data_IF_393420484225
#
_entry.id   IF_393420484225
#
_cell.length_a   1.000
_cell.length_b   1.000
_cell.length_c   1.000
_cell.angle_alpha   90.00
_cell.angle_beta   90.00
_cell.angle_gamma   90.00
#
_symmetry.space_group_name_H-M   'P 1'
#
loop_
_entity.id
_entity.type
_entity.pdbx_description
1 polymer ?
#
# COMPACT_ATOMS: atom_id res chain seq x y z
N UNK A 1 13.83 -30.77 -11.21
CA UNK A 1 12.68 -29.47 -12.02
C UNK A 1 12.83 -28.52 -10.78
N UNK A 2 12.89 -28.16 -9.49
CA UNK A 2 13.21 -27.22 -9.29
C UNK A 2 14.25 -25.89 -9.11
N UNK A 3 15.30 -27.07 -8.84
CA UNK A 3 16.29 -26.35 -9.54
C UNK A 3 16.85 -25.86 -11.36
N UNK A 4 16.12 -26.43 -12.26
CA UNK A 4 15.97 -25.40 -13.47
C UNK A 4 14.83 -24.21 -13.19
N UNK A 5 14.28 -24.57 -12.38
CA UNK A 5 12.96 -22.76 -12.26
C UNK A 5 13.71 -21.92 -11.83
N UNK A 6 14.66 -22.33 -10.38
CA UNK A 6 15.30 -21.24 -9.68
C UNK A 6 16.36 -20.93 -10.56
N UNK A 7 17.27 -21.20 -11.24
CA UNK A 7 18.48 -21.12 -11.97
C UNK A 7 17.41 -20.19 -13.31
N UNK A 8 16.40 -20.02 -13.98
CA UNK A 8 15.77 -19.20 -14.66
C UNK A 8 15.54 -17.92 -14.05
N UNK A 9 15.03 -17.96 -12.79
CA UNK A 9 14.38 -17.01 -12.30
C UNK A 9 15.68 -16.03 -11.79
N UNK A 10 16.88 -16.61 -11.70
CA UNK A 10 18.18 -16.03 -11.09
C UNK A 10 18.94 -15.02 -12.39
N UNK A 11 18.35 -15.65 -13.46
CA UNK A 11 18.73 -15.29 -14.90
C UNK A 11 17.79 -14.33 -15.69
N UNK A 12 16.30 -14.07 -14.82
CA UNK A 12 15.60 -12.55 -15.22
C UNK A 12 16.05 -11.72 -14.45
N UNK A 13 16.29 -12.05 -13.26
CA UNK A 13 16.46 -10.65 -12.25
C UNK A 13 17.92 -10.48 -12.44
N UNK A 14 18.86 -10.98 -13.09
CA UNK A 14 20.25 -10.63 -13.60
C UNK A 14 20.35 -9.95 -14.82
N UNK A 15 19.31 -9.93 -15.54
CA UNK A 15 18.71 -9.26 -16.53
C UNK A 15 17.80 -7.81 -16.54
N UNK A 16 17.03 -7.91 -15.64
CA UNK A 16 16.56 -6.65 -14.65
C UNK A 16 17.75 -5.61 -14.18
N UNK A 17 18.19 -6.59 -13.36
CA UNK A 17 19.75 -5.46 -12.55
C UNK A 17 20.99 -5.06 -13.47
N UNK A 18 21.25 -5.70 -14.50
CA UNK A 18 21.99 -5.27 -15.64
C UNK A 18 21.65 -4.73 -16.73
N UNK A 19 21.46 -3.72 -16.79
CA UNK A 19 21.01 -2.77 -18.27
C UNK A 19 21.87 -2.80 -19.09
N UNK A 20 22.03 -3.32 -20.25
CA UNK A 20 23.37 -2.31 -21.17
C UNK A 20 23.34 -1.39 -21.41
N UNK A 21 22.14 -0.67 -21.55
CA UNK A 21 22.42 0.81 -21.13
C UNK A 21 23.16 1.62 -20.66
N UNK A 22 23.70 1.22 -19.22
CA UNK A 22 24.96 1.51 -18.19
C UNK A 22 26.78 0.80 -18.53
N UNK A 23 26.16 0.05 -19.41
CA UNK A 23 27.65 -0.90 -19.45
C UNK A 23 28.40 -0.19 -20.11
N UNK A 24 29.48 -0.37 -20.41
CA UNK A 24 30.97 0.37 -21.31
C UNK A 24 30.28 -0.85 -22.73
N UNK A 25 30.53 -0.17 -23.91
CA UNK A 25 30.65 -0.65 -25.30
C UNK A 25 29.58 -0.25 -25.72
N UNK A 26 27.93 0.03 -25.36
CA UNK A 26 26.94 0.11 -26.19
C UNK A 26 26.52 1.51 -26.54
N UNK A 27 27.32 1.95 -27.15
CA UNK A 27 27.49 3.48 -27.80
C UNK A 27 26.22 3.33 -28.15
N UNK A 28 26.16 2.60 -29.54
CA UNK A 28 25.20 2.52 -30.14
C UNK A 28 23.85 2.59 -29.65
N UNK A 29 23.46 1.64 -28.79
CA UNK A 29 22.33 1.38 -28.39
C UNK A 29 21.84 2.83 -26.89
N UNK A 30 22.71 3.28 -26.47
CA UNK A 30 22.92 4.72 -25.82
C UNK A 30 22.01 5.71 -26.38
N UNK A 31 22.50 5.68 -27.53
CA UNK A 31 22.67 6.61 -28.52
C UNK A 31 20.94 6.99 -28.77
N UNK A 32 20.54 5.34 -29.30
CA UNK A 32 19.31 5.49 -29.94
C UNK A 32 18.40 5.86 -29.14
N UNK A 33 18.52 5.47 -27.79
CA UNK A 33 17.64 5.56 -26.43
C UNK A 33 17.74 6.99 -26.17
N UNK A 34 18.83 7.53 -25.90
CA UNK A 34 18.59 9.02 -25.77
C UNK A 34 17.62 9.42 -27.11
N UNK A 35 17.96 9.42 -27.96
CA UNK A 35 17.36 10.02 -28.94
C UNK A 35 15.95 9.98 -28.83
N UNK A 36 15.30 8.70 -29.05
CA UNK A 36 13.60 8.26 -28.63
C UNK A 36 13.56 9.34 -27.35
N UNK A 37 14.19 9.41 -26.05
CA UNK A 37 13.90 9.59 -25.21
C UNK A 37 13.42 11.34 -25.55
N UNK A 38 14.63 12.06 -26.01
CA UNK A 38 14.54 12.88 -26.34
C UNK A 38 13.20 13.49 -27.06
N UNK A 39 12.82 12.79 -27.95
CA UNK A 39 11.74 12.93 -29.35
C UNK A 39 10.22 12.50 -28.41
N UNK A 40 10.39 11.64 -27.42
CA UNK A 40 9.35 11.67 -26.92
C UNK A 40 9.04 12.31 -25.47
N UNK A 41 9.63 13.30 -25.30
CA UNK A 41 9.81 14.27 -24.38
C UNK A 41 9.28 15.60 -25.41
N UNK A 42 10.01 15.91 -26.47
CA UNK A 42 9.32 16.87 -27.69
C UNK A 42 7.93 16.56 -27.47
N UNK A 43 7.16 15.10 -27.68
CA UNK A 43 5.76 14.80 -27.81
C UNK A 43 4.85 15.06 -26.98
N UNK A 44 5.70 15.50 -25.68
CA UNK A 44 5.03 15.50 -24.24
C UNK A 44 4.98 17.32 -24.00
N UNK A 45 6.15 17.81 -24.26
CA UNK A 45 6.45 19.42 -24.04
C UNK A 45 5.87 20.13 -25.19
N UNK A 46 5.68 19.99 -26.17
CA UNK A 46 5.20 20.78 -27.59
C UNK A 46 3.40 21.07 -27.00
N UNK A 47 3.03 20.01 -27.25
CA UNK A 47 1.37 20.04 -27.12
C UNK A 47 0.76 21.10 -25.58
N UNK A 48 2.03 20.62 -24.33
CA UNK A 48 1.45 21.59 -23.19
C UNK A 48 1.97 22.36 -23.35
N UNK A 49 2.85 22.99 -24.13
CA UNK A 49 3.46 24.25 -24.20
C UNK A 49 2.46 25.03 -25.57
N UNK A 50 2.12 24.48 -26.36
CA UNK A 50 0.46 25.49 -26.79
C UNK A 50 -0.27 25.09 -26.40
N UNK A 51 -1.02 24.60 -26.00
CA UNK A 51 -1.97 24.77 -25.10
C UNK A 51 -1.71 25.88 -23.55
N UNK A 52 -0.80 26.13 -22.81
CA UNK A 52 -0.09 26.62 -22.28
C UNK A 52 -0.19 28.58 -22.83
N UNK A 53 0.72 28.44 -24.00
CA UNK A 53 0.71 29.74 -24.48
C UNK A 53 -0.43 29.84 -24.97
N UNK A 54 -1.61 29.09 -25.75
CA UNK A 54 -2.64 29.64 -26.44
C UNK A 54 -3.53 30.05 -25.33
N UNK A 55 -3.24 29.92 -24.07
CA UNK A 55 -4.98 30.25 -22.89
C UNK A 55 -3.89 30.88 -21.51
N UNK A 56 -2.81 30.86 -20.88
CA UNK A 56 -2.48 31.10 -20.07
C UNK A 56 -1.61 32.72 -20.19
N UNK A 57 -1.11 32.41 -21.07
CA UNK A 57 0.08 33.49 -21.43
C UNK A 57 -0.01 34.44 -22.61
N UNK A 58 -1.29 34.53 -23.21
CA UNK A 58 -2.23 35.41 -24.02
C UNK A 58 -1.80 36.48 -24.11
N UNK A 59 -2.33 37.25 -22.73
CA UNK A 59 -1.97 38.69 -22.10
C UNK A 59 -0.61 38.75 -21.34
N UNK A 60 0.51 38.33 -22.07
CA UNK A 60 1.67 38.38 -20.70
C UNK A 60 2.72 38.60 -22.21
N UNK A 61 3.67 39.91 -22.03
CA UNK A 61 4.22 40.52 -23.71
C UNK A 61 5.24 38.90 -23.49
N UNK A 62 5.52 38.30 -22.51
CA UNK A 62 6.53 37.62 -22.02
C UNK A 62 7.04 35.98 -23.39
N UNK A 63 5.83 35.84 -24.23
CA UNK A 63 6.03 34.64 -25.01
C UNK A 63 5.36 34.67 -25.85
N UNK A 64 5.51 34.56 -27.41
CA UNK A 64 4.94 34.68 -28.63
C UNK A 64 3.72 33.50 -28.65
N UNK A 65 2.58 34.09 -28.47
CA UNK A 65 1.70 33.17 -28.37
C UNK A 65 1.36 32.44 -30.12
N UNK A 66 1.65 31.24 -29.89
CA UNK A 66 1.43 30.03 -31.01
C UNK A 66 0.23 30.06 -31.95
N UNK A 67 -0.69 30.14 -31.74
CA UNK A 67 -1.68 30.37 -31.99
C UNK A 67 -2.99 31.04 -30.93
N UNK A 68 -3.72 32.19 -32.09
CA UNK A 68 -4.66 33.04 -30.86
C UNK A 68 -6.02 32.76 -31.39
N UNK A 69 -6.39 31.57 -31.24
CA UNK A 69 -7.86 31.46 -31.80
C UNK A 69 -8.94 31.36 -30.75
N UNK A 70 -9.92 32.55 -30.72
CA UNK A 70 -10.84 32.54 -29.40
C UNK A 70 -11.41 31.63 -29.34
N UNK A 71 -12.35 31.08 -30.08
CA UNK A 71 -13.04 29.73 -30.06
C UNK A 71 -12.48 28.20 -29.14
N UNK A 72 -11.12 28.49 -29.54
CA UNK A 72 -10.11 27.60 -28.93
C UNK A 72 -10.22 27.32 -27.08
N UNK A 73 -9.71 28.94 -26.66
CA UNK A 73 -9.87 29.19 -25.65
C UNK A 73 -11.33 29.09 -24.54
N UNK A 74 -12.20 29.36 -25.16
CA UNK A 74 -13.81 29.41 -24.97
C UNK A 74 -14.05 27.62 -24.50
N UNK A 75 -13.83 26.85 -25.66
CA UNK A 75 -13.79 25.51 -25.01
C UNK A 75 -12.77 25.13 -23.85
N UNK A 76 -11.34 24.99 -23.85
CA UNK A 76 -10.80 25.38 -22.82
C UNK A 76 -11.51 25.44 -21.40
N UNK A 77 -11.76 27.04 -21.51
CA UNK A 77 -12.31 27.15 -20.11
C UNK A 77 -13.75 26.82 -19.83
N UNK A 78 -14.53 26.90 -21.06
CA UNK A 78 -16.05 25.73 -20.50
C UNK A 78 -15.67 24.27 -19.86
N UNK A 79 -14.93 23.65 -20.47
CA UNK A 79 -14.29 22.70 -20.16
C UNK A 79 -13.94 22.20 -18.53
N UNK A 80 -12.51 23.30 -18.56
CA UNK A 80 -12.28 23.41 -17.29
C UNK A 80 -12.95 23.67 -16.12
N UNK A 81 -14.26 24.32 -16.56
CA UNK A 81 -15.03 25.08 -15.19
C UNK A 81 -15.53 23.76 -14.76
N UNK A 82 -16.04 23.23 -16.13
CA UNK A 82 -16.94 21.59 -16.04
C UNK A 82 -16.12 20.71 -14.96
N UNK A 83 -14.56 20.47 -15.60
CA UNK A 83 -13.97 19.41 -14.70
C UNK A 83 -13.96 19.96 -13.07
N UNK A 84 -13.52 21.14 -12.48
CA UNK A 84 -13.90 21.63 -11.52
C UNK A 84 -14.95 21.28 -10.96
N UNK A 85 -15.93 21.56 -10.97
CA UNK A 85 -17.67 21.60 -10.54
C UNK A 85 -17.12 19.76 -10.29
N UNK A 86 -17.39 19.37 -11.87
CA UNK A 86 -17.33 17.82 -11.29
C UNK A 86 -15.88 16.86 -10.22
N UNK A 87 -15.06 17.99 -10.28
CA UNK A 87 -14.51 17.06 -9.20
C UNK A 87 -14.55 18.14 -7.82
N UNK A 88 -15.36 18.87 -7.35
CA UNK A 88 -15.98 19.52 -6.52
C UNK A 88 -17.25 18.47 -6.60
N UNK A 89 -17.97 18.43 -6.88
CA UNK A 89 -19.23 17.16 -6.23
C UNK A 89 -18.66 15.86 -5.89
N UNK A 90 -17.47 15.49 -6.81
CA UNK A 90 -17.33 13.93 -6.75
C UNK A 90 -16.05 13.87 -5.46
N UNK A 91 -15.51 15.26 -4.59
CA UNK A 91 -14.93 14.92 -3.78
C UNK A 91 -16.32 15.25 -2.72
N UNK A 92 -17.02 15.59 -2.74
CA UNK A 92 -18.35 15.70 -1.84
C UNK A 92 -18.85 14.59 -1.38
N UNK A 93 -19.16 13.94 -2.71
CA UNK A 93 -20.11 12.41 -2.52
C UNK A 93 -18.80 11.29 -1.98
N UNK A 94 -17.85 11.21 -2.37
CA UNK A 94 -16.50 10.31 -1.66
C UNK A 94 -16.13 10.49 -0.03
N UNK A 95 -16.06 11.71 0.34
CA UNK A 95 -16.42 12.22 1.64
C UNK A 95 -17.51 12.11 2.21
N UNK A 96 -18.45 11.99 1.56
CA UNK A 96 -20.01 11.68 2.10
C UNK A 96 -20.05 10.33 2.46
N UNK A 97 -19.31 9.30 1.83
CA UNK A 97 -19.47 7.89 1.68
C UNK A 97 -18.33 7.35 2.19
N UNK A 98 -17.61 8.12 2.91
CA UNK A 98 -16.34 7.68 3.60
C UNK A 98 -17.11 7.86 4.91
N UNK A 99 -17.85 8.95 5.36
CA UNK A 99 -17.82 8.92 6.74
C UNK A 99 -19.19 8.14 6.56
N UNK A 100 -20.40 7.80 5.78
CA UNK A 100 -21.26 6.77 6.33
C UNK A 100 -21.15 5.56 5.95
N UNK A 101 -19.48 5.15 5.25
CA UNK A 101 -19.48 3.95 5.23
C UNK A 101 -18.20 3.53 6.66
N UNK A 102 -17.66 4.40 7.41
CA UNK A 102 -16.85 4.59 8.70
C UNK A 102 -17.84 4.85 9.83
N UNK A 103 -19.42 5.17 9.71
CA UNK A 103 -20.57 5.25 10.97
C UNK A 103 -21.15 3.63 10.37
N UNK A 104 -21.64 3.27 9.66
CA UNK A 104 -22.11 1.93 9.19
C UNK A 104 -21.36 0.92 10.06
N UNK A 105 -19.95 0.87 9.52
CA UNK A 105 -18.97 -0.47 9.84
C UNK A 105 -18.93 0.37 11.39
N UNK A 106 -18.74 1.31 11.88
CA UNK A 106 -18.64 1.00 13.72
C UNK A 106 -19.85 1.01 14.30
N UNK A 107 -20.79 0.75 13.84
CA UNK A 107 -22.55 0.87 14.08
C UNK A 107 -22.76 -0.56 14.01
N UNK A 108 -22.56 -1.06 12.90
CA UNK A 108 -23.21 -2.50 12.79
C UNK A 108 -22.24 -4.11 12.42
N UNK A 109 -20.87 -3.10 11.91
CA UNK A 109 -20.29 -4.41 11.76
C UNK A 109 -19.13 -4.43 12.82
N UNK A 110 -19.06 -3.99 13.38
CA UNK A 110 -17.76 -4.14 14.73
C UNK A 110 -18.83 -4.09 15.86
N UNK A 111 -20.16 -4.15 15.78
CA UNK A 111 -21.12 -4.27 17.24
C UNK A 111 -21.33 -6.00 16.82
N UNK A 112 -21.02 -6.45 15.66
CA UNK A 112 -21.46 -7.82 15.61
C UNK A 112 -19.67 -8.68 16.55
N UNK A 113 -19.65 -8.69 17.66
CA UNK A 113 -18.48 -9.56 18.32
C UNK A 113 -18.98 -11.13 17.68
N UNK A 114 -18.22 -11.45 16.63
CA UNK A 114 -18.89 -12.93 16.49
C UNK A 114 -18.16 -13.31 17.70
N UNK A 115 -17.48 -13.28 18.95
CA UNK A 115 -16.80 -14.16 20.03
C UNK A 115 -17.70 -13.73 21.21
N UNK A 116 -18.03 -14.82 21.80
CA UNK A 116 -18.70 -14.71 23.08
C UNK A 116 -17.43 -13.82 24.59
N UNK A 117 -17.25 -12.53 24.55
CA UNK A 117 -16.92 -12.04 25.27
C UNK A 117 -16.52 -12.50 26.56
N UNK A 118 -17.35 -13.13 27.40
CA UNK A 118 -17.34 -13.89 28.42
C UNK A 118 -16.46 -15.17 28.45
N UNK A 119 -16.74 -15.63 27.28
CA UNK A 119 -16.12 -17.60 27.29
C UNK A 119 -14.72 -17.02 27.17
N UNK A 120 -13.91 -15.92 25.97
CA UNK A 120 -13.25 -15.30 25.91
C UNK A 120 -11.88 -14.61 26.71
N UNK A 121 -12.49 -13.62 28.30
CA UNK A 121 -12.22 -14.06 29.06
C UNK A 121 -11.89 -15.05 29.98
N UNK A 122 -12.57 -16.03 30.26
CA UNK A 122 -12.54 -16.79 30.84
C UNK A 122 -11.61 -17.93 30.62
N UNK A 123 -11.33 -17.85 29.48
CA UNK A 123 -10.17 -18.53 28.51
C UNK A 123 -8.75 -17.94 29.18
N UNK A 124 -9.02 -16.78 28.89
CA UNK A 124 -7.92 -15.90 28.99
C UNK A 124 -7.30 -16.04 30.67
N UNK A 125 -8.30 -16.19 31.96
CA UNK A 125 -8.02 -16.18 32.52
C UNK A 125 -7.61 -17.59 33.45
N UNK A 126 -7.99 -18.41 32.54
CA UNK A 126 -7.96 -20.48 32.80
C UNK A 126 -5.90 -20.28 32.35
N UNK A 127 -5.69 -19.61 31.18
CA UNK A 127 -4.65 -19.52 30.93
C UNK A 127 -3.47 -18.90 31.27
N UNK A 128 -4.03 -18.17 31.99
CA UNK A 128 -2.99 -16.91 32.66
C UNK A 128 -2.53 -18.18 34.05
N UNK A 129 -3.04 -18.34 34.81
CA UNK A 129 -2.49 -19.79 35.85
C UNK A 129 -1.13 -20.22 35.22
N UNK A 130 -1.41 -20.90 34.37
CA UNK A 130 -0.88 -21.98 33.73
C UNK A 130 1.07 -21.34 32.75
N UNK A 131 0.66 -20.02 31.97
CA UNK A 131 1.84 -19.50 32.13
C UNK A 131 2.73 -18.82 33.06
N UNK A 132 2.02 -18.81 34.31
CA UNK A 132 2.55 -18.10 35.37
C UNK A 132 3.40 -18.90 36.19
N UNK A 133 2.90 -20.46 36.13
CA UNK A 133 3.59 -21.41 36.79
C UNK A 133 4.87 -22.24 35.94
N UNK A 134 4.56 -21.97 34.37
CA UNK A 134 5.59 -22.25 33.37
C UNK A 134 6.63 -21.29 33.27
N UNK A 135 6.13 -20.08 33.17
CA UNK A 135 7.48 -18.88 32.51
C UNK A 135 7.34 -17.69 33.91
N UNK A 136 6.98 -18.28 34.70
CA UNK A 136 6.91 -16.50 36.18
C UNK A 136 6.21 -15.56 35.70
N UNK A 137 5.96 -15.36 37.03
CA UNK A 137 4.93 -13.86 36.51
C UNK A 137 5.72 -12.66 34.97
N UNK A 138 4.48 -12.53 34.58
CA UNK A 138 4.43 -11.21 33.58
C UNK A 138 6.06 -10.23 33.58
N UNK A 139 5.49 -9.38 34.65
CA UNK A 139 6.20 -7.80 35.62
C UNK A 139 7.84 -8.20 35.87
N UNK A 140 8.14 -10.10 36.28
CA UNK A 140 9.41 -10.43 36.88
C UNK A 140 10.46 -11.07 36.11
N UNK A 141 9.27 -12.25 34.81
CA UNK A 141 10.46 -13.22 34.25
C UNK A 141 10.28 -12.78 32.81
N UNK A 142 9.04 -12.70 32.45
CA UNK A 142 8.38 -12.88 30.80
C UNK A 142 8.55 -11.69 30.01
N UNK A 143 8.75 -10.48 30.68
CA UNK A 143 8.97 -9.22 30.30
C UNK A 143 10.58 -8.57 29.89
N UNK A 144 11.24 -9.60 31.04
CA UNK A 144 12.62 -8.87 31.16
C UNK A 144 13.60 -9.73 30.86
N UNK A 145 13.26 -10.60 30.45
CA UNK A 145 14.35 -11.49 30.02
C UNK A 145 14.39 -11.86 28.57
N UNK A 146 15.45 -11.37 27.72
CA UNK A 146 15.62 -11.28 26.36
C UNK A 146 16.30 -12.59 25.72
N UNK A 147 16.12 -13.28 26.64
CA UNK A 147 17.12 -14.91 26.01
C UNK A 147 16.59 -16.12 27.47
N UNK A 148 15.87 -17.00 26.06
CA UNK A 148 14.72 -18.12 26.86
C UNK A 148 15.06 -19.38 25.94
N UNK A 149 16.10 -20.30 26.82
CA UNK A 149 16.31 -21.14 26.32
C UNK A 149 15.32 -22.76 26.24
N UNK A 150 14.62 -23.39 25.63
CA UNK A 150 13.98 -23.88 26.22
C UNK A 150 14.58 -26.08 25.48
N UNK A 151 15.03 -26.28 26.43
CA UNK A 151 15.27 -28.21 26.41
C UNK A 151 14.08 -28.69 25.87
N UNK A 152 14.49 -29.97 25.14
CA UNK A 152 13.33 -30.87 24.16
C UNK A 152 12.01 -30.86 24.93
N UNK A 153 12.61 -31.31 27.35
CA UNK A 153 11.45 -31.72 27.96
C UNK A 153 10.95 -30.50 28.65
N UNK A 154 10.96 -29.09 28.18
CA UNK A 154 10.52 -28.16 28.08
C UNK A 154 9.48 -27.83 27.18
N UNK A 155 9.52 -28.26 26.02
CA UNK A 155 8.76 -28.25 24.82
C UNK A 155 7.10 -28.25 25.31
N UNK A 156 6.16 -27.58 25.21
CA UNK A 156 4.79 -28.01 25.40
C UNK A 156 4.23 -29.20 24.59
N UNK A 157 3.56 -30.10 25.16
CA UNK A 157 2.64 -31.12 24.13
C UNK A 157 1.48 -30.28 22.97
N UNK A 158 1.08 -30.80 22.05
CA UNK A 158 0.53 -30.17 20.74
C UNK A 158 -1.21 -29.77 21.20
N UNK A 159 -1.68 -30.40 22.03
CA UNK A 159 -2.75 -30.28 23.04
C UNK A 159 -2.95 -29.49 23.88
N UNK A 160 -1.91 -29.27 24.60
CA UNK A 160 -1.73 -28.44 25.84
C UNK A 160 -2.65 -27.60 26.10
N UNK A 161 -2.94 -26.59 25.25
CA UNK A 161 -3.87 -25.54 25.51
C UNK A 161 -5.55 -25.79 25.23
N UNK A 162 -5.47 -26.52 24.55
CA UNK A 162 -6.74 -27.46 23.93
C UNK A 162 -7.18 -28.01 25.24
N UNK A 163 -6.49 -28.75 26.45
CA UNK A 163 -6.92 -29.21 27.27
C UNK A 163 -7.26 -28.35 27.87
N UNK A 164 -6.41 -27.66 28.69
CA UNK A 164 -7.01 -26.58 29.25
C UNK A 164 -7.94 -25.96 29.29
N UNK A 165 -8.54 -25.77 27.85
CA UNK A 165 -9.49 -25.04 27.60
C UNK A 165 -10.78 -25.80 27.87
N UNK A 166 -10.77 -27.25 27.90
CA UNK A 166 -11.41 -28.10 27.69
C UNK A 166 -11.63 -28.54 29.49
N UNK A 167 -10.75 -28.53 29.72
CA UNK A 167 -10.75 -28.77 31.69
C UNK A 167 -11.87 -27.60 32.54
N UNK A 168 -11.49 -26.35 31.57
CA UNK A 168 -12.20 -25.33 31.85
C UNK A 168 -13.43 -25.49 31.71
N UNK A 169 -13.97 -25.89 30.41
CA UNK A 169 -15.13 -26.17 30.14
C UNK A 169 -15.79 -26.54 30.42
N UNK A 170 -15.66 -27.84 31.20
CA UNK A 170 -16.72 -29.05 31.86
C UNK A 170 -16.16 -28.92 33.36
N UNK A 171 -16.00 -27.64 33.80
CA UNK A 171 -15.86 -27.38 35.37
C UNK A 171 -17.21 -26.68 35.49
N UNK A 172 -17.83 -26.16 34.75
CA UNK A 172 -18.60 -25.20 34.61
C UNK A 172 -19.94 -25.46 34.32
#
# INVERSE_FOLDING_TARGET
MKASTEMEDVEKLEKYVNDPFFEKGHFWLKFRQIILTIISWIFVVVPVYWTLSATVFVNKNFMRTVWSYAEGRDIFYSYGHFFIIAFIVLAIVTILFTLHNNHYTKQHVKKITNYDEKRLMARRNAIKDFYTEEFGEVNNRRNNVRYYSVSPQQNLDVDTIDKIYKQFEETK
#
